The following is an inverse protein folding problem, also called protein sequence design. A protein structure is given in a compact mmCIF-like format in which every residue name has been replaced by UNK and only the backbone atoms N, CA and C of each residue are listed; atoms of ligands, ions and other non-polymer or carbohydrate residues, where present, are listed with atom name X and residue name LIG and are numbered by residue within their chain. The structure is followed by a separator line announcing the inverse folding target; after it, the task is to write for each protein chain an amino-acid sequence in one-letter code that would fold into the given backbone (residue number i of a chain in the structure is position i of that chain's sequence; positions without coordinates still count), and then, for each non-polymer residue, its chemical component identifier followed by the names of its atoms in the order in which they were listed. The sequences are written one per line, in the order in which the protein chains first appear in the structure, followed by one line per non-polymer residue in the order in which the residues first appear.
data_IF_226514249688
#
_entry.id   IF_226514249688
#
_cell.length_a   1.000
_cell.length_b   1.000
_cell.length_c   1.000
_cell.angle_alpha   90.00
_cell.angle_beta   90.00
_cell.angle_gamma   90.00
#
_symmetry.space_group_name_H-M   'P 1'
#
loop_
_entity.id
_entity.type
_entity.pdbx_description
1 polymer ?
#
# COMPACT_ATOMS: atom_id res chain seq x y z
N UNK A 1 11.20 -16.68 11.22
CA UNK A 1 10.13 -15.47 10.76
C UNK A 1 10.83 -14.14 10.05
N UNK A 2 11.71 -13.65 10.28
CA UNK A 2 12.48 -12.73 9.42
C UNK A 2 12.73 -13.74 8.07
N UNK A 3 12.37 -13.32 6.66
CA UNK A 3 12.81 -13.61 5.13
C UNK A 3 11.78 -14.81 4.56
N UNK A 4 10.81 -14.36 5.24
CA UNK A 4 9.59 -14.71 4.24
C UNK A 4 8.18 -13.72 3.52
N UNK A 5 9.00 -12.67 4.04
CA UNK A 5 7.98 -11.39 3.55
C UNK A 5 8.73 -10.05 3.35
N UNK A 6 8.87 -9.71 2.10
CA UNK A 6 9.20 -8.57 1.65
C UNK A 6 8.24 -7.15 1.40
N UNK A 7 8.66 -6.06 2.13
CA UNK A 7 7.99 -5.03 2.28
C UNK A 7 7.66 -4.41 0.72
N UNK A 8 6.97 -4.13 0.15
CA UNK A 8 6.40 -3.76 -1.54
C UNK A 8 5.90 -2.35 -0.55
N UNK A 9 5.27 -1.74 -1.74
CA UNK A 9 4.46 -0.57 -2.34
C UNK A 9 4.01 -0.06 -1.04
N UNK A 10 4.54 1.28 0.27
CA UNK A 10 3.64 1.80 1.02
C UNK A 10 2.39 2.56 0.17
N UNK A 11 1.61 2.40 1.50
CA UNK A 11 0.15 2.87 0.49
C UNK A 11 -0.56 3.49 2.27
N UNK A 12 -1.16 4.38 1.66
CA UNK A 12 -2.26 5.64 2.59
C UNK A 12 -4.21 5.08 2.30
N UNK A 13 -4.68 4.89 3.56
CA UNK A 13 -6.15 4.68 2.63
C UNK A 13 -6.67 5.55 3.79
N UNK A 14 -7.71 6.85 3.14
CA UNK A 14 -8.26 8.07 4.50
C UNK A 14 -9.87 7.42 3.98
N UNK A 15 -10.66 7.20 4.87
CA UNK A 15 -12.09 7.48 4.86
C UNK A 15 -12.52 8.61 5.73
N UNK A 16 -13.27 9.05 4.85
CA UNK A 16 -13.97 10.10 5.09
C UNK A 16 -15.23 10.11 6.48
N UNK A 17 -15.79 11.06 7.03
CA UNK A 17 -17.07 11.35 8.21
C UNK A 17 -17.95 10.33 7.11
N UNK A 18 -18.07 10.74 5.85
CA UNK A 18 -19.34 10.23 5.21
C UNK A 18 -18.99 8.44 4.66
N UNK A 19 -18.27 8.02 5.41
CA UNK A 19 -18.15 6.40 4.70
C UNK A 19 -17.22 6.69 3.59
N UNK A 20 -17.12 7.01 2.77
CA UNK A 20 -16.44 7.49 1.49
C UNK A 20 -14.82 7.27 1.81
N UNK A 21 -13.70 6.05 0.86
CA UNK A 21 -12.71 6.49 1.23
C UNK A 21 -11.73 6.04 -0.12
N UNK A 22 -10.74 6.68 0.14
CA UNK A 22 -9.69 6.75 -1.23
C UNK A 22 -8.64 5.97 -0.73
N UNK A 23 -7.85 5.12 -1.41
CA UNK A 23 -6.78 4.76 -0.93
C UNK A 23 -5.40 5.45 -2.05
N UNK A 24 -4.38 5.73 -1.47
CA UNK A 24 -3.14 6.32 -2.54
C UNK A 24 -1.99 5.44 -1.96
N UNK A 25 -1.32 4.69 -3.39
CA UNK A 25 -0.04 4.02 -2.99
C UNK A 25 0.59 4.53 -4.10
N UNK A 26 2.13 4.55 -3.55
CA UNK A 26 2.90 5.02 -4.97
C UNK A 26 4.40 4.15 -4.94
N UNK A 27 5.07 3.93 -6.45
CA UNK A 27 6.31 2.73 -6.45
C UNK A 27 7.35 3.61 -5.98
N UNK A 28 8.24 3.13 -5.49
CA UNK A 28 9.25 3.80 -5.15
C UNK A 28 9.43 4.47 -4.42
N UNK A 29 8.03 5.34 -3.75
CA UNK A 29 8.14 5.77 -2.17
C UNK A 29 8.55 5.07 -1.26
N UNK A 30 9.72 5.90 -0.40
CA UNK A 30 10.50 5.27 0.37
C UNK A 30 9.08 5.31 1.72
N UNK A 31 9.36 4.70 2.60
CA UNK A 31 9.18 3.77 3.92
C UNK A 31 9.61 4.79 5.07
N UNK A 32 9.88 5.51 5.15
CA UNK A 32 9.89 7.02 5.88
C UNK A 32 8.80 7.74 5.94
N UNK A 33 8.53 8.39 7.25
CA UNK A 33 7.82 9.70 7.35
C UNK A 33 7.42 10.26 6.70
N UNK A 34 8.23 10.86 5.79
CA UNK A 34 8.15 12.10 4.78
C UNK A 34 7.42 11.56 3.68
N UNK A 35 7.86 10.22 3.08
CA UNK A 35 6.94 9.58 2.73
C UNK A 35 5.31 9.38 2.20
N UNK A 36 5.07 8.83 3.74
CA UNK A 36 3.66 8.84 4.00
C UNK A 36 3.03 9.90 4.37
N UNK A 37 4.05 11.31 4.82
CA UNK A 37 2.91 12.27 4.71
C UNK A 37 2.57 13.48 3.53
N UNK A 38 3.35 12.86 2.51
CA UNK A 38 2.95 13.38 1.13
C UNK A 38 1.80 12.57 0.55
N UNK A 39 2.01 11.50 0.77
CA UNK A 39 0.88 10.15 0.48
C UNK A 39 -0.43 10.63 1.49
N UNK A 40 -0.40 11.04 2.35
CA UNK A 40 -1.37 11.15 3.09
C UNK A 40 -2.13 12.75 2.65
N UNK A 41 -0.95 13.60 2.70
CA UNK A 41 -1.58 14.67 1.74
C UNK A 41 -2.17 15.04 0.45
N UNK A 42 -1.66 14.00 -0.36
CA UNK A 42 -2.42 13.74 -2.06
C UNK A 42 -3.33 12.81 -1.45
N UNK A 43 -3.81 11.59 -0.74
CA UNK A 43 -5.09 11.72 -0.17
C UNK A 43 -5.82 12.07 0.40
N UNK A 44 -5.67 13.06 1.21
CA UNK A 44 -6.60 13.57 1.56
C UNK A 44 -6.98 14.72 0.96
N UNK A 45 -6.19 15.39 -0.49
CA UNK A 45 -6.94 16.27 -1.40
C UNK A 45 -7.73 15.84 -1.92
N UNK A 46 -7.81 14.49 -2.26
CA UNK A 46 -9.02 14.20 -2.84
C UNK A 46 -10.22 14.17 -2.47
N UNK A 47 -10.65 14.41 -1.24
CA UNK A 47 -12.20 14.26 -0.44
C UNK A 47 -11.97 15.70 0.13
N UNK A 48 -11.36 16.23 0.46
CA UNK A 48 -10.86 17.64 1.19
C UNK A 48 -12.12 17.55 2.68
N UNK A 49 -12.30 16.61 2.86
CA UNK A 49 -13.27 16.14 3.88
C UNK A 49 -13.08 15.56 5.48
N UNK A 50 -13.78 15.91 6.78
CA UNK A 50 -13.31 15.12 7.74
C UNK A 50 -13.04 14.01 7.75
N UNK A 51 -11.48 13.76 8.24
CA UNK A 51 -11.45 12.24 7.70
C UNK A 51 -11.94 11.14 9.90
N UNK A 52 -12.49 9.64 9.42
CA UNK A 52 -13.13 9.52 10.87
C UNK A 52 -11.52 8.11 11.42
N UNK A 53 -10.96 7.72 9.65
CA UNK A 53 -10.28 6.63 9.84
C UNK A 53 -9.10 6.93 8.79
N UNK A 54 -7.91 6.61 9.36
CA UNK A 54 -6.60 6.72 8.71
C UNK A 54 -6.00 5.06 8.49
N UNK A 55 -5.67 4.83 7.44
CA UNK A 55 -5.34 3.36 7.45
C UNK A 55 -3.37 3.73 6.68
N UNK A 56 -2.48 3.14 7.36
CA UNK A 56 -0.80 3.39 6.45
C UNK A 56 -0.38 1.67 7.08
N UNK A 57 0.19 1.61 5.73
CA UNK A 57 0.94 0.22 5.74
C UNK A 57 1.51 0.15 4.36
N UNK A 58 1.78 -1.02 4.39
CA UNK A 58 2.70 -1.83 2.92
C UNK A 58 2.28 -3.12 2.66
N UNK A 59 2.29 -2.90 1.35
CA UNK A 59 1.97 -4.61 0.70
C UNK A 59 2.76 -5.58 1.28
N UNK A 60 3.09 -6.71 1.16
CA UNK A 60 3.44 -7.52 1.71
C UNK A 60 4.33 -8.81 0.32
N UNK A 61 5.09 -8.98 -0.06
CA UNK A 61 5.37 -9.31 -1.18
C UNK A 61 5.75 -11.03 -0.24
N UNK A 62 5.03 -12.40 -0.29
CA UNK A 62 5.46 -13.31 0.02
C UNK A 62 6.88 -14.06 -0.62
N UNK A 63 7.47 -14.10 0.00
CA UNK A 63 9.12 -14.57 -0.59
C UNK A 63 8.62 -16.05 -1.37
N UNK A 64 7.96 -17.23 -0.53
CA UNK A 64 7.61 -18.32 -0.69
C UNK A 64 6.99 -18.81 -1.83
N UNK A 65 6.26 -17.73 -2.48
CA UNK A 65 5.74 -17.67 -3.77
C UNK A 65 6.33 -17.52 -5.15
N UNK A 66 7.40 -17.02 -4.77
CA UNK A 66 8.41 -16.55 -5.95
C UNK A 66 8.83 -17.57 -6.90
N UNK A 67 8.52 -18.50 -6.84
CA UNK A 67 9.41 -19.71 -8.01
C UNK A 67 8.70 -20.46 -8.26
N UNK A 68 7.60 -20.73 -8.75
CA UNK A 68 7.04 -21.85 -9.51
C UNK A 68 6.48 -21.34 -11.01
N UNK A 69 8.13 -21.47 -12.01
CA UNK A 69 7.92 -21.13 -13.49
C UNK A 69 7.02 -22.10 -14.07
N UNK A 70 5.96 -21.91 -14.09
CA UNK A 70 4.52 -22.58 -14.71
C UNK A 70 6.35 -23.68 -16.13
N UNK A 71 5.77 -24.25 -16.98
CA UNK A 71 6.21 -24.97 -18.08
C UNK A 71 5.51 -24.31 -18.78
N UNK A 72 5.81 -23.85 -20.32
CA UNK A 72 5.30 -23.42 -21.20
C UNK A 72 4.04 -24.19 -21.87
N UNK A 73 4.60 -25.32 -21.72
CA UNK A 73 3.79 -26.71 -21.97
C UNK A 73 3.79 -27.57 -21.26
N UNK A 74 2.81 -28.48 -20.84
CA UNK A 74 2.65 -29.78 -20.18
C UNK A 74 1.84 -30.59 -20.96
N UNK A 75 3.17 -31.76 -21.49
CA UNK A 75 2.84 -32.71 -22.52
C UNK A 75 1.76 -33.34 -21.81
#
# INVERSE_FOLDING_TARGET
MEGQYRPGKPFVKVKFHDFTQTTLEQSGAGRDLGSYEQLLAQAFARGAKPVRLLGIGVRLHDLRAAHEQLELFSQ
#
